data_IF_760157370572
#
_entry.id   IF_760157370572
#
_cell.length_a   1.000
_cell.length_b   1.000
_cell.length_c   1.000
_cell.angle_alpha   90.00
_cell.angle_beta   90.00
_cell.angle_gamma   90.00
#
_symmetry.space_group_name_H-M   'P 1'
#
loop_
_entity.id
_entity.type
_entity.pdbx_description
1 polymer ?
#
# COMPACT_ATOMS: atom_id res chain seq x y z
N UNK A 1 13.14 -9.87 10.58
CA UNK A 1 12.71 -8.77 9.42
C UNK A 1 13.35 -8.91 8.30
N UNK A 2 12.58 -8.81 7.04
CA UNK A 2 13.72 -8.55 6.19
C UNK A 2 12.88 -7.27 4.94
N UNK A 3 13.99 -6.99 4.63
CA UNK A 3 13.69 -5.29 3.78
C UNK A 3 14.11 -5.77 2.60
N UNK A 4 13.34 -5.50 1.50
CA UNK A 4 13.16 -5.42 -0.12
C UNK A 4 13.42 -3.99 -0.76
N UNK A 5 14.72 -3.37 -1.06
CA UNK A 5 14.73 -2.05 -1.69
C UNK A 5 14.64 -1.87 -2.99
N UNK A 6 13.98 -1.20 -3.82
CA UNK A 6 13.64 -1.14 -5.27
C UNK A 6 13.79 -2.12 -5.84
N UNK A 7 13.36 -3.27 -5.39
CA UNK A 7 13.26 -4.98 -6.55
C UNK A 7 12.02 -5.01 -6.90
N UNK A 8 11.80 -4.62 -7.79
CA UNK A 8 10.67 -4.23 -8.52
C UNK A 8 10.10 -5.21 -9.61
N UNK A 9 10.97 -5.00 -10.30
CA UNK A 9 11.60 -5.70 -11.46
C UNK A 9 11.97 -7.07 -11.42
N UNK A 10 12.96 -6.85 -10.51
CA UNK A 10 13.64 -8.53 -10.39
C UNK A 10 12.34 -9.27 -9.74
N UNK A 11 10.99 -8.61 -9.00
CA UNK A 11 10.17 -9.49 -8.79
C UNK A 11 9.44 -10.29 -10.23
N UNK A 12 9.41 -9.60 -11.28
CA UNK A 12 9.05 -10.70 -12.05
C UNK A 12 9.69 -11.47 -13.04
N UNK A 13 11.25 -11.99 -12.25
CA UNK A 13 11.97 -12.86 -12.52
C UNK A 13 12.34 -13.85 -11.29
N UNK A 14 12.06 -13.27 -10.14
CA UNK A 14 12.21 -14.45 -8.99
C UNK A 14 10.56 -14.69 -9.19
N UNK A 15 10.89 -16.29 -8.79
CA UNK A 15 9.55 -17.01 -9.43
C UNK A 15 8.50 -16.21 -8.38
N UNK A 16 7.55 -15.79 -9.28
CA UNK A 16 6.05 -15.11 -8.46
C UNK A 16 5.61 -16.78 -7.78
N UNK A 17 5.48 -17.81 -7.99
CA UNK A 17 5.14 -18.77 -6.92
C UNK A 17 6.09 -18.61 -5.73
N UNK A 18 7.55 -18.82 -6.00
CA UNK A 18 8.26 -18.88 -4.79
C UNK A 18 8.09 -17.79 -3.88
N UNK A 19 7.82 -16.41 -4.48
CA UNK A 19 8.00 -15.13 -3.42
C UNK A 19 6.52 -15.22 -2.73
N UNK A 20 5.33 -15.58 -3.48
CA UNK A 20 3.87 -15.77 -2.79
C UNK A 20 3.77 -16.86 -2.14
N UNK A 21 4.39 -18.18 -2.24
CA UNK A 21 4.98 -18.92 -0.87
C UNK A 21 4.93 -18.37 0.40
N UNK A 22 6.82 -17.73 0.18
CA UNK A 22 6.96 -17.18 1.12
C UNK A 22 6.42 -16.38 1.86
N UNK A 23 5.69 -15.22 0.74
CA UNK A 23 4.67 -13.94 1.77
C UNK A 23 3.71 -14.92 3.01
N UNK A 24 2.95 -16.12 2.42
CA UNK A 24 1.72 -16.29 2.49
C UNK A 24 2.45 -17.34 3.59
N UNK A 25 3.48 -17.71 4.01
CA UNK A 25 3.97 -18.83 5.07
C UNK A 25 5.35 -17.38 6.10
N UNK A 26 5.29 -16.44 5.73
CA UNK A 26 5.92 -15.51 6.67
C UNK A 26 5.16 -15.01 8.07
N UNK A 27 4.20 -14.93 8.43
CA UNK A 27 3.45 -15.29 9.44
C UNK A 27 3.89 -16.84 10.83
N UNK A 28 3.85 -17.74 9.58
CA UNK A 28 4.00 -18.65 10.53
C UNK A 28 5.72 -19.11 11.02
N UNK A 29 6.27 -18.49 10.10
CA UNK A 29 8.17 -18.08 10.43
C UNK A 29 7.94 -17.09 11.36
N UNK A 30 7.14 -15.92 11.46
CA UNK A 30 7.79 -15.12 12.28
C UNK A 30 8.46 -14.01 11.48
N UNK A 31 8.19 -13.57 10.17
CA UNK A 31 8.95 -12.54 9.75
C UNK A 31 8.00 -11.96 9.48
N UNK A 32 8.83 -10.59 9.39
CA UNK A 32 8.13 -9.42 9.04
C UNK A 32 8.93 -8.98 7.44
N UNK A 33 8.27 -8.41 6.40
CA UNK A 33 8.39 -8.07 5.34
C UNK A 33 8.27 -6.80 5.61
N UNK A 34 9.39 -5.97 4.95
CA UNK A 34 9.06 -4.55 3.64
C UNK A 34 9.19 -4.65 2.73
N UNK A 35 8.63 -3.90 1.88
CA UNK A 35 8.86 -3.86 0.63
C UNK A 35 8.91 -2.31 -0.24
N UNK A 36 9.98 -1.48 -0.41
CA UNK A 36 10.52 -0.34 -0.92
C UNK A 36 10.15 -0.53 -2.27
N UNK A 37 9.36 0.01 -2.90
CA UNK A 37 9.32 -0.11 -4.32
C UNK A 37 8.81 1.78 -5.20
N UNK A 38 9.08 1.82 -6.23
CA UNK A 38 9.03 2.93 -6.71
C UNK A 38 7.38 3.20 -7.07
N UNK A 39 6.92 2.30 -7.83
CA UNK A 39 5.72 1.94 -7.93
C UNK A 39 4.97 1.00 -7.55
N UNK A 40 3.51 1.55 -6.68
CA UNK A 40 2.98 0.01 -6.48
C UNK A 40 2.71 -0.72 -7.09
N UNK A 41 2.15 -0.87 -8.80
CA UNK A 41 1.89 -1.66 -9.37
C UNK A 41 3.42 -2.57 -9.89
N UNK A 42 4.07 -2.47 -9.34
CA UNK A 42 5.51 -3.27 -9.31
C UNK A 42 5.17 -4.39 -8.51
N UNK A 43 4.41 -4.51 -7.53
CA UNK A 43 4.58 -5.30 -6.62
C UNK A 43 3.37 -6.53 -7.28
N UNK A 44 3.11 -7.63 -7.59
CA UNK A 44 2.25 -8.62 -7.76
C UNK A 44 1.06 -8.23 -7.39
N UNK A 45 0.06 -8.87 -7.30
CA UNK A 45 -1.41 -8.84 -6.96
C UNK A 45 -1.51 -9.52 -5.17
N UNK A 46 -0.79 -10.82 -5.76
CA UNK A 46 -0.76 -11.64 -4.57
C UNK A 46 -0.13 -10.85 -3.23
N UNK A 47 0.73 -10.42 -3.46
CA UNK A 47 1.74 -9.59 -2.53
C UNK A 47 0.95 -8.43 -1.74
N UNK A 48 0.25 -7.43 -3.02
CA UNK A 48 -0.34 -6.51 -2.26
C UNK A 48 -1.57 -6.60 -1.61
N UNK A 49 -2.40 -8.18 -1.95
CA UNK A 49 -3.76 -8.43 -0.97
C UNK A 49 -3.50 -8.85 0.12
N UNK A 50 -1.97 -8.93 0.47
CA UNK A 50 -1.67 -9.48 1.86
C UNK A 50 -0.79 -8.27 2.58
N UNK A 51 -0.66 -7.08 2.64
CA UNK A 51 0.00 -6.18 2.68
C UNK A 51 -0.56 -6.13 4.39
N UNK A 52 -0.22 -5.59 5.41
CA UNK A 52 -1.12 -5.60 6.36
C UNK A 52 -0.95 -3.70 6.63
N UNK A 53 0.18 -3.22 5.97
CA UNK A 53 -0.07 -1.54 5.84
C UNK A 53 0.53 -1.35 4.85
N UNK A 54 0.66 -0.17 4.36
CA UNK A 54 0.77 0.20 3.10
C UNK A 54 1.14 2.03 3.52
N UNK A 55 2.44 2.44 3.27
CA UNK A 55 2.73 3.90 3.68
C UNK A 55 3.08 4.30 1.72
N UNK A 56 2.23 5.37 1.78
CA UNK A 56 2.48 5.87 0.05
C UNK A 56 2.35 7.54 0.16
N UNK A 57 3.42 8.12 -0.23
CA UNK A 57 4.35 9.44 -0.84
C UNK A 57 3.08 9.80 -2.09
N UNK A 58 2.88 11.21 -2.56
CA UNK A 58 2.64 11.50 -3.65
C UNK A 58 2.87 10.65 -4.99
N UNK A 59 2.04 10.88 -5.56
CA UNK A 59 1.67 9.71 -6.63
C UNK A 59 1.18 10.82 -7.94
N UNK A 60 1.86 10.85 -8.84
CA UNK A 60 1.08 11.34 -10.34
C UNK A 60 -0.04 10.42 -11.33
N UNK A 61 0.57 9.30 -11.11
CA UNK A 61 0.45 8.00 -12.09
C UNK A 61 -1.62 7.99 -11.26
N UNK A 62 -2.75 8.78 -11.99
CA UNK A 62 -3.84 7.13 -11.80
C UNK A 62 -4.01 6.03 -11.49
N UNK A 63 -3.06 5.29 -12.64
CA UNK A 63 -2.88 3.98 -12.24
C UNK A 63 -2.54 3.39 -10.70
N UNK A 64 -1.67 4.22 -10.43
CA UNK A 64 -0.54 3.46 -9.14
C UNK A 64 -1.74 3.86 -7.86
N UNK A 65 -2.88 4.89 -8.51
CA UNK A 65 -3.85 5.40 -7.21
C UNK A 65 -4.57 4.69 -7.22
N UNK A 66 -5.44 4.13 -8.79
CA UNK A 66 -6.14 3.02 -8.66
C UNK A 66 -6.23 1.95 -8.13
N UNK A 67 -4.83 1.14 -8.32
CA UNK A 67 -4.18 -0.18 -7.99
C UNK A 67 -4.13 0.17 -6.40
N UNK A 68 -3.85 1.30 -5.99
CA UNK A 68 -3.83 1.23 -4.44
C UNK A 68 -5.47 1.45 -3.51
N UNK A 69 -5.96 2.16 -4.25
CA UNK A 69 -7.85 2.41 -3.88
C UNK A 69 -8.11 0.97 -4.24
N UNK A 70 -8.01 0.22 -5.03
CA UNK A 70 -8.63 -1.04 -5.11
C UNK A 70 -8.29 -2.34 -3.92
N UNK A 71 -7.05 -1.95 -3.54
CA UNK A 71 -6.53 -2.73 -2.55
C UNK A 71 -7.03 -2.68 -0.99
N UNK A 72 -7.77 -0.85 -0.54
CA UNK A 72 -8.35 -0.26 0.49
C UNK A 72 -9.45 0.26 -0.03
N UNK A 73 -10.18 -0.70 -0.24
CA UNK A 73 -11.82 0.09 -0.88
C UNK A 73 -12.42 0.08 0.31
N UNK A 74 -12.73 0.97 1.03
CA UNK A 74 -14.03 1.50 2.03
C UNK A 74 -14.51 2.84 1.46
N UNK A 75 -14.24 3.43 0.26
CA UNK A 75 -14.76 4.64 -0.23
C UNK A 75 -14.69 4.31 -1.69
N UNK A 76 -15.63 5.04 -2.36
CA UNK A 76 -15.08 5.45 -3.71
C UNK A 76 -13.72 6.70 -4.04
N UNK A 77 -13.66 6.10 -5.89
CA UNK A 77 -12.44 5.99 -6.26
C UNK A 77 -12.19 7.67 -5.95
N UNK A 78 -13.30 8.61 -5.72
CA UNK A 78 -13.61 10.35 -6.39
C UNK A 78 -12.73 10.46 -5.28
N UNK A 79 -13.39 10.13 -3.88
CA UNK A 79 -13.48 10.45 -2.75
C UNK A 79 -11.77 9.92 -2.09
N UNK A 80 -11.48 8.86 -2.24
CA UNK A 80 -9.94 8.16 -1.96
C UNK A 80 -9.25 9.34 -3.04
N UNK A 81 -9.15 9.91 -3.38
CA UNK A 81 -8.33 10.55 -4.52
C UNK A 81 -8.39 11.72 -3.87
N UNK A 82 -9.38 12.87 -3.55
CA UNK A 82 -9.03 13.76 -2.79
C UNK A 82 -8.80 13.59 -1.32
N UNK A 83 -9.04 12.86 -0.86
CA UNK A 83 -8.27 12.02 0.43
C UNK A 83 -6.65 12.16 -0.01
N UNK A 84 -6.11 11.44 -0.72
CA UNK A 84 -4.44 11.05 -1.27
C UNK A 84 -4.15 12.14 -1.41
N UNK A 85 -4.65 13.05 -2.33
CA UNK A 85 -4.04 14.92 -3.01
C UNK A 85 -4.23 15.54 -1.16
N UNK A 86 -5.22 15.54 -0.78
CA UNK A 86 -4.82 16.12 0.37
C UNK A 86 -3.89 15.87 1.28
N UNK A 87 -3.63 14.66 1.43
CA UNK A 87 -2.63 14.30 2.44
C UNK A 87 -1.07 14.51 2.01
N UNK A 88 -0.98 14.04 0.43
CA UNK A 88 0.62 13.94 -0.05
C UNK A 88 0.69 15.12 -0.70
N UNK A 89 -0.09 16.13 -0.75
CA UNK A 89 -0.03 17.77 -1.60
C UNK A 89 1.47 18.29 -0.57
N UNK A 90 2.00 18.57 0.37
CA UNK A 90 3.14 18.95 1.05
C UNK A 90 4.00 17.93 1.17
N UNK A 91 5.59 18.39 0.69
CA UNK A 91 6.59 17.92 0.71
C UNK A 91 6.55 16.74 1.83
N UNK A 92 7.18 15.54 1.94
CA UNK A 92 7.34 14.65 2.90
C UNK A 92 6.13 13.90 3.35
N UNK A 93 4.78 14.81 3.43
CA UNK A 93 3.83 13.78 3.90
C UNK A 93 3.33 12.78 3.21
N UNK A 94 2.96 11.82 4.01
CA UNK A 94 2.29 10.30 3.27
C UNK A 94 0.97 9.99 4.01
N UNK A 95 0.65 9.16 3.61
CA UNK A 95 -1.04 8.35 3.78
C UNK A 95 -0.31 6.82 4.42
N UNK A 96 -0.23 6.18 5.31
CA UNK A 96 -0.63 5.18 5.95
C UNK A 96 -1.86 4.66 5.55
N UNK A 97 -2.27 3.58 4.86
CA UNK A 97 -2.97 2.39 5.08
C UNK A 97 -2.90 1.02 5.79
N UNK A 98 -3.65 1.37 7.11
CA UNK A 98 -3.45 0.15 7.59
C UNK A 98 -5.11 -0.78 7.50
N UNK A 99 -4.88 -2.10 7.18
CA UNK A 99 -5.53 -3.12 6.34
C UNK A 99 -6.28 -4.26 7.39
N UNK A 100 -5.67 -4.19 8.65
CA UNK A 100 -5.81 -5.18 10.01
C UNK A 100 -5.58 -4.67 10.96
N UNK A 101 -6.46 -4.74 11.90
CA UNK A 101 -8.05 -5.99 12.12
C UNK A 101 -9.13 -5.02 10.99
N UNK A 102 -8.59 -3.79 11.09
CA UNK A 102 -9.66 -3.18 9.95
C UNK A 102 -9.40 -1.74 9.31
N UNK A 103 -9.78 -1.74 7.96
CA UNK A 103 -8.85 -0.18 7.16
C UNK A 103 -9.13 0.90 8.06
N UNK A 104 -8.05 1.57 8.26
CA UNK A 104 -7.91 2.92 8.91
C UNK A 104 -6.68 3.55 7.67
N UNK A 105 -7.22 5.09 8.04
CA UNK A 105 -5.81 5.97 7.28
C UNK A 105 -5.52 6.64 8.26
N UNK A 106 -4.17 7.03 7.91
CA UNK A 106 -3.37 7.93 8.65
C UNK A 106 -2.74 9.32 7.58
N UNK A 107 -2.68 10.58 7.89
CA UNK A 107 -2.00 11.53 7.57
C UNK A 107 -0.60 11.80 8.49
N UNK A 108 0.39 11.00 7.79
CA UNK A 108 1.47 11.12 8.49
C UNK A 108 1.21 9.59 9.59
N UNK A 109 1.41 10.26 10.95
CA UNK A 109 0.82 9.39 11.95
C UNK A 109 -0.25 9.61 12.79
N UNK A 110 -1.32 11.12 11.64
CA UNK A 110 -2.50 11.25 12.93
C UNK A 110 -3.62 10.44 11.81
N UNK A 111 -4.89 10.13 12.65
CA UNK A 111 -5.77 9.37 12.25
C UNK A 111 -6.96 10.15 11.39
N UNK A 112 -7.04 10.16 10.35
CA UNK A 112 -7.89 10.25 9.12
C UNK A 112 -9.24 9.94 9.95
N UNK A 113 -10.24 11.26 9.96
CA UNK A 113 -11.32 11.67 9.86
C UNK A 113 -12.20 11.29 8.51
N UNK A 114 -12.58 9.87 7.81
CA UNK A 114 -12.88 9.79 6.22
C UNK A 114 -14.62 10.32 6.35
N UNK A 115 -15.22 10.37 7.28
CA UNK A 115 -16.91 11.00 7.07
C UNK A 115 -16.48 12.20 6.45
N UNK A 116 -15.43 13.19 6.36
CA UNK A 116 -15.32 14.08 5.87
C UNK A 116 -14.93 13.90 4.39
N UNK A 117 -14.43 12.53 3.60
CA UNK A 117 -14.75 12.37 2.12
C UNK A 117 -15.61 11.34 1.78
N UNK A 118 -16.29 11.06 2.53
CA UNK A 118 -17.51 10.09 2.33
C UNK A 118 -19.15 10.72 1.92
N UNK A 119 -19.17 11.92 1.87
CA UNK A 119 -20.29 12.81 1.55
C UNK A 119 -20.71 12.37 -0.13
#
# INVERSE_FOLDING_TARGET
>A
MVISDDQGENWRYIDKKLMSLFISNSRHMRCSIIFLVQKFTQISPVIRTQADCIISFSSASSKQLEALAAEVNIMDLKSFRKMFYDVTQQDFHFLICVTLPKIEYFHNFEKIDITKYQK
#
